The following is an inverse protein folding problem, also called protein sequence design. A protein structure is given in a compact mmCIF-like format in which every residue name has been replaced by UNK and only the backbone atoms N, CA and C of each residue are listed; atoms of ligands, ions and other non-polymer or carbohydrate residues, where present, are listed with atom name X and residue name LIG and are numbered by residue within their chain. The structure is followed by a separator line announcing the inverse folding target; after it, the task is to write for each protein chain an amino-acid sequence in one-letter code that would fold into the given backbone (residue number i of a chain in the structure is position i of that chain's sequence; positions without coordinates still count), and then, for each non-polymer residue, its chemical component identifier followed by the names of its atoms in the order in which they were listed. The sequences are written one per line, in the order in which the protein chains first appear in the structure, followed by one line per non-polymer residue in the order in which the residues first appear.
data_IF_216117322777
#
_entry.id   IF_216117322777
#
_cell.length_a   1.000
_cell.length_b   1.000
_cell.length_c   1.000
_cell.angle_alpha   90.00
_cell.angle_beta   90.00
_cell.angle_gamma   90.00
#
_symmetry.space_group_name_H-M   'P 1'
#
loop_
_entity.id
_entity.type
_entity.pdbx_description
1 polymer ?
#
# COMPACT_ATOMS: atom_id res chain seq x y z
N UNK A 1 -10.98 -14.18 12.76
CA UNK A 1 -9.50 -14.84 13.49
C UNK A 1 -9.86 -15.73 14.22
N UNK A 2 -9.85 -16.90 14.50
CA UNK A 2 -10.28 -18.07 14.93
C UNK A 2 -9.20 -17.99 15.70
N UNK A 3 -9.67 -18.39 17.46
CA UNK A 3 -9.03 -18.59 19.03
C UNK A 3 -8.55 -20.63 18.88
N UNK A 4 -7.11 -20.47 18.86
CA UNK A 4 -6.87 -22.17 19.49
C UNK A 4 -6.63 -21.91 20.47
N UNK A 5 -7.44 -22.91 21.30
CA UNK A 5 -7.22 -23.20 22.53
C UNK A 5 -6.47 -24.56 22.79
N UNK A 6 -5.51 -24.91 23.80
CA UNK A 6 -4.42 -25.67 23.87
C UNK A 6 -4.52 -25.86 25.47
N UNK A 7 -4.01 -27.11 26.13
CA UNK A 7 -4.01 -27.21 27.73
C UNK A 7 -2.38 -27.77 27.44
N UNK A 8 -1.63 -27.94 28.76
CA UNK A 8 -0.47 -28.20 28.81
C UNK A 8 0.12 -28.88 30.41
N UNK A 9 0.85 -29.26 30.45
CA UNK A 9 1.48 -29.22 32.43
C UNK A 9 2.22 -27.54 32.59
N UNK A 10 2.57 -26.99 31.93
CA UNK A 10 2.72 -25.70 32.15
C UNK A 10 2.18 -24.41 31.56
N UNK A 11 2.04 -23.61 31.40
CA UNK A 11 2.22 -22.35 30.53
C UNK A 11 3.05 -22.16 29.34
N UNK A 12 4.04 -22.35 29.76
CA UNK A 12 5.29 -22.25 28.30
C UNK A 12 4.76 -23.24 27.56
N UNK A 13 4.40 -24.56 27.86
CA UNK A 13 4.26 -26.07 27.18
C UNK A 13 3.01 -25.87 26.48
N UNK A 14 2.02 -24.95 26.64
CA UNK A 14 0.81 -24.57 26.40
C UNK A 14 1.11 -23.75 25.48
N UNK A 15 2.16 -22.29 25.47
CA UNK A 15 2.30 -21.54 24.12
C UNK A 15 2.68 -22.69 23.05
N UNK A 16 3.91 -23.35 23.92
CA UNK A 16 4.73 -23.99 22.41
C UNK A 16 3.48 -24.88 21.39
N UNK A 17 2.67 -25.26 22.37
CA UNK A 17 1.69 -25.92 21.65
C UNK A 17 0.81 -25.30 20.67
N UNK A 18 0.42 -24.07 21.23
CA UNK A 18 -0.46 -23.50 20.61
C UNK A 18 0.10 -22.52 19.24
N UNK A 19 1.53 -22.23 19.10
CA UNK A 19 2.25 -21.95 18.15
C UNK A 19 2.69 -22.93 17.16
N UNK A 20 2.73 -24.27 17.43
CA UNK A 20 2.69 -25.08 16.34
C UNK A 20 1.52 -25.59 15.75
N UNK A 21 0.58 -25.60 16.38
CA UNK A 21 -1.15 -25.10 15.86
C UNK A 21 -1.02 -24.26 14.91
N UNK A 22 -0.72 -23.07 15.27
CA UNK A 22 -0.56 -21.41 14.61
C UNK A 22 -0.13 -21.57 13.14
N UNK A 23 1.52 -22.12 13.27
CA UNK A 23 2.70 -22.46 11.98
C UNK A 23 2.86 -21.15 12.28
N UNK A 24 2.72 -20.08 13.43
CA UNK A 24 3.50 -18.34 13.69
C UNK A 24 4.52 -19.03 14.83
N UNK A 25 5.31 -17.39 14.46
CA UNK A 25 6.63 -17.56 15.32
C UNK A 25 5.74 -16.77 16.91
N UNK A 26 6.42 -16.35 18.07
CA UNK A 26 5.85 -15.65 18.96
C UNK A 26 5.59 -14.25 19.09
N UNK A 27 6.19 -13.68 18.57
CA UNK A 27 6.15 -12.25 18.11
C UNK A 27 5.18 -12.01 17.44
N UNK A 28 4.37 -12.80 16.18
CA UNK A 28 3.05 -12.73 15.56
C UNK A 28 1.63 -13.40 16.18
N UNK A 29 1.76 -14.11 17.56
CA UNK A 29 0.81 -14.86 17.80
C UNK A 29 0.09 -13.41 19.40
N UNK A 30 -0.70 -13.44 19.30
CA UNK A 30 -1.23 -13.12 20.94
C UNK A 30 -2.13 -14.04 21.83
N UNK A 31 -1.32 -14.31 22.87
CA UNK A 31 -1.47 -15.17 23.66
C UNK A 31 -2.99 -14.71 24.90
N UNK A 32 -3.57 -15.29 25.64
CA UNK A 32 -4.17 -15.20 26.67
C UNK A 32 -4.80 -16.44 27.84
N UNK A 33 -3.85 -16.66 29.07
CA UNK A 33 -3.59 -17.50 30.22
C UNK A 33 -5.18 -17.20 30.86
N UNK A 34 -5.84 -18.36 30.51
CA UNK A 34 -7.21 -18.64 30.86
C UNK A 34 -7.01 -19.61 32.43
N UNK A 35 -6.07 -20.73 32.55
CA UNK A 35 -5.78 -21.23 34.02
C UNK A 35 -4.78 -21.35 34.01
N UNK A 36 -4.03 -21.13 35.07
CA UNK A 36 -2.50 -21.53 35.96
C UNK A 36 -2.43 -22.48 36.37
N UNK A 37 -1.85 -23.15 36.06
CA UNK A 37 -1.41 -24.54 37.42
C UNK A 37 -0.95 -24.15 38.26
N UNK A 38 -1.52 -24.39 39.39
CA UNK A 38 -1.37 -24.08 40.76
C UNK A 38 -0.24 -25.65 41.46
N UNK A 39 1.20 -24.92 42.03
CA UNK A 39 1.90 -25.70 42.66
C UNK A 39 1.23 -25.92 44.08
N UNK A 40 1.95 -27.76 43.87
CA UNK A 40 1.16 -28.10 45.12
C UNK A 40 2.38 -28.59 46.05
N UNK A 41 1.89 -28.62 46.80
CA UNK A 41 2.80 -28.97 48.28
C UNK A 41 3.59 -30.00 48.23
N UNK A 42 5.03 -30.07 47.85
CA UNK A 42 5.71 -31.31 47.38
C UNK A 42 6.12 -31.52 46.13
N UNK A 43 5.85 -30.04 45.31
CA UNK A 43 7.05 -29.96 44.23
C UNK A 43 6.17 -30.61 42.71
N UNK A 44 4.49 -31.59 43.35
CA UNK A 44 3.64 -31.68 42.30
C UNK A 44 2.80 -30.73 41.83
N UNK A 45 3.16 -30.51 40.32
CA UNK A 45 1.65 -29.70 39.73
C UNK A 45 0.75 -30.41 39.85
N UNK A 46 -0.35 -29.17 40.38
CA UNK A 46 -1.86 -29.62 40.40
C UNK A 46 -2.51 -28.94 38.98
N UNK A 47 -3.01 -29.15 38.34
CA UNK A 47 -3.91 -28.62 37.40
C UNK A 47 -2.83 -28.88 35.69
N UNK A 48 -3.78 -28.30 34.87
CA UNK A 48 -3.04 -28.31 33.68
C UNK A 48 -3.45 -26.62 32.87
N UNK A 49 -1.77 -26.03 32.71
CA UNK A 49 -2.04 -24.86 32.17
C UNK A 49 -3.19 -24.74 30.76
N UNK A 50 -4.25 -23.87 31.02
CA UNK A 50 -4.89 -23.75 29.56
C UNK A 50 -4.37 -22.05 28.96
N UNK A 51 -4.29 -22.49 27.59
CA UNK A 51 -3.86 -20.85 26.96
C UNK A 51 -4.78 -20.71 25.69
N UNK A 52 -5.06 -19.75 25.38
CA UNK A 52 -5.76 -19.36 24.00
C UNK A 52 -5.07 -18.40 23.22
N UNK A 53 -4.39 -19.04 22.07
CA UNK A 53 -3.81 -17.97 20.89
C UNK A 53 -4.56 -17.42 19.87
N UNK A 54 -4.46 -16.09 18.94
CA UNK A 54 -4.28 -15.88 17.80
C UNK A 54 -3.56 -15.28 17.14
N UNK A 55 -3.49 -15.57 15.65
CA UNK A 55 -2.39 -14.34 14.98
C UNK A 55 -2.46 -13.40 15.27
N UNK A 56 -1.64 -12.07 15.52
CA UNK A 56 -2.42 -10.58 15.33
C UNK A 56 -2.40 -10.02 14.28
N UNK A 57 -3.31 -9.45 14.14
CA UNK A 57 -3.27 -8.77 12.67
C UNK A 57 -2.50 -7.97 12.64
N UNK A 58 -1.62 -8.16 11.45
CA UNK A 58 -0.62 -7.33 11.05
C UNK A 58 -0.89 -6.11 10.56
N UNK A 59 -0.76 -4.66 11.79
CA UNK A 59 -0.76 -3.31 11.12
C UNK A 59 0.67 -3.14 10.55
N UNK A 60 0.51 -2.96 9.02
CA UNK A 60 1.90 -2.53 8.44
C UNK A 60 2.37 -1.51 8.80
N UNK A 61 3.42 -2.08 9.85
CA UNK A 61 4.27 -1.10 10.26
C UNK A 61 4.63 0.49 9.33
N UNK A 62 4.24 1.44 9.30
CA UNK A 62 4.56 2.44 9.03
C UNK A 62 6.39 2.56 9.47
N UNK A 63 6.84 2.92 8.46
CA UNK A 63 8.12 3.05 8.64
C UNK A 63 8.56 4.61 9.15
N UNK A 64 8.68 4.84 10.08
CA UNK A 64 8.61 6.44 10.77
C UNK A 64 10.28 6.77 9.83
N UNK A 65 10.08 7.85 8.98
CA UNK A 65 11.41 8.16 8.23
C UNK A 65 12.12 9.16 9.20
N UNK A 66 13.39 8.47 9.34
CA UNK A 66 14.62 9.22 10.24
C UNK A 66 15.02 9.91 9.00
N UNK A 67 14.59 11.00 8.26
CA UNK A 67 15.37 12.00 7.56
C UNK A 67 13.84 12.87 7.72
N UNK A 68 14.54 14.07 8.86
CA UNK A 68 14.59 15.50 8.55
C UNK A 68 14.61 16.01 9.81
N UNK A 69 15.85 15.86 9.98
CA UNK A 69 16.59 17.50 11.24
C UNK A 69 17.72 17.78 10.31
N UNK A 70 17.19 18.67 9.37
CA UNK A 70 17.85 19.68 8.48
C UNK A 70 17.07 21.10 8.12
N UNK A 71 16.54 21.82 8.85
CA UNK A 71 16.45 23.30 8.84
C UNK A 71 15.44 23.49 9.64
N UNK A 72 15.87 23.97 10.78
CA UNK A 72 15.48 25.23 11.69
C UNK A 72 15.78 26.52 11.98
N UNK A 73 15.36 27.51 11.73
CA UNK A 73 16.57 29.25 11.09
C UNK A 73 16.80 29.46 12.70
N UNK A 74 17.83 30.73 12.55
CA UNK A 74 18.43 31.60 13.68
C UNK A 74 17.30 32.29 14.05
N UNK A 75 17.41 32.37 14.98
CA UNK A 75 16.58 33.12 16.22
C UNK A 75 17.54 33.72 17.64
N UNK A 76 17.71 34.76 17.75
CA UNK A 76 18.47 35.38 18.65
C UNK A 76 18.38 34.80 20.04
N UNK A 77 19.72 35.05 20.84
CA UNK A 77 19.76 35.09 21.80
C UNK A 77 21.09 35.35 22.49
N UNK A 78 21.26 36.74 22.77
CA UNK A 78 22.38 37.19 23.97
C UNK A 78 23.18 36.77 24.63
N UNK A 79 24.18 37.40 24.04
CA UNK A 79 25.84 36.98 25.61
C UNK A 79 25.71 37.34 26.65
N UNK A 80 26.46 36.29 27.55
CA UNK A 80 27.32 36.72 28.53
C UNK A 80 28.21 35.64 28.26
N UNK A 81 29.59 36.27 29.03
CA UNK A 81 30.80 35.24 29.07
C UNK A 81 30.64 35.10 30.81
N UNK A 82 32.01 34.01 31.11
CA UNK A 82 32.85 33.96 32.04
C UNK A 82 33.67 32.40 31.97
N UNK A 83 35.08 32.79 31.78
CA UNK A 83 36.17 31.92 31.92
C UNK A 83 36.07 31.31 33.67
N UNK A 84 36.25 29.91 33.36
CA UNK A 84 37.24 29.25 34.86
C UNK A 84 37.57 27.77 34.18
N UNK A 85 38.89 28.14 34.40
CA UNK A 85 40.17 26.72 34.17
C UNK A 85 39.85 25.97 35.02
N UNK A 86 39.86 24.06 34.44
CA UNK A 86 40.45 23.10 35.47
C UNK A 86 39.82 22.08 35.73
N UNK A 87 39.52 20.68 35.18
CA UNK A 87 40.01 19.76 35.43
C UNK A 87 40.07 19.19 34.62
N UNK A 88 41.33 18.59 34.66
CA UNK A 88 41.86 17.58 33.84
C UNK A 88 41.95 16.21 34.95
N UNK A 89 40.80 15.29 34.80
CA UNK A 89 41.17 14.05 34.83
C UNK A 89 39.75 13.07 34.42
N UNK A 90 39.41 12.45 33.43
CA UNK A 90 39.59 11.14 33.08
C UNK A 90 39.40 10.67 31.50
N UNK A 91 40.96 9.95 31.06
CA UNK A 91 41.14 9.26 30.13
C UNK A 91 40.89 8.25 30.71
N UNK A 92 39.79 7.06 30.13
CA UNK A 92 39.50 5.52 29.83
C UNK A 92 38.29 5.59 28.94
N UNK A 93 38.78 4.99 28.00
CA UNK A 93 38.53 4.25 26.48
C UNK A 93 36.71 5.12 26.44
N UNK A 94 37.72 5.33 24.67
CA UNK A 94 36.63 5.41 24.20
C UNK A 94 37.17 4.44 23.16
N UNK A 95 36.01 3.36 22.63
CA UNK A 95 36.28 2.11 21.84
C UNK A 95 36.54 2.54 20.45
N UNK A 96 37.95 2.02 19.74
CA UNK A 96 37.93 2.19 18.79
C UNK A 96 36.99 1.56 18.18
N UNK A 97 36.66 2.77 16.91
CA UNK A 97 35.32 2.44 15.94
C UNK A 97 35.80 1.51 14.88
N UNK A 98 35.95 0.29 15.53
CA UNK A 98 35.88 -0.80 14.44
C UNK A 98 35.54 -0.31 13.53
N UNK A 99 36.45 -0.69 12.28
CA UNK A 99 36.69 -0.10 10.84
C UNK A 99 34.81 -0.82 10.32
N UNK A 100 33.29 -0.66 10.20
CA UNK A 100 32.34 -1.28 9.75
C UNK A 100 33.19 -2.18 8.38
N UNK A 101 32.92 -2.97 8.53
CA UNK A 101 33.26 -4.24 6.89
C UNK A 101 32.53 -3.04 6.28
N UNK A 102 33.08 -2.96 5.28
CA UNK A 102 33.17 -2.66 4.09
C UNK A 102 32.29 -3.48 3.53
N UNK A 103 31.03 -2.78 3.44
CA UNK A 103 29.78 -4.08 2.91
C UNK A 103 30.26 -4.32 1.38
N UNK A 104 30.64 -5.22 1.17
CA UNK A 104 30.99 -5.79 -0.10
C UNK A 104 29.65 -6.15 -0.64
N UNK A 105 30.20 -4.72 -1.86
CA UNK A 105 29.01 -5.01 -2.94
C UNK A 105 28.06 -6.15 -2.47
N UNK A 106 26.34 -6.08 -2.69
CA UNK A 106 25.81 -7.76 -2.63
C UNK A 106 25.81 -7.67 -4.54
N UNK A 107 26.02 -8.88 -4.33
CA UNK A 107 26.47 -9.35 -5.88
C UNK A 107 25.42 -8.92 -6.17
N UNK A 108 25.11 -8.40 -7.53
CA UNK A 108 23.62 -8.41 -8.32
C UNK A 108 23.12 -9.47 -8.25
N UNK A 109 21.39 -9.31 -7.57
CA UNK A 109 21.07 -10.87 -7.53
C UNK A 109 20.79 -11.71 -8.65
N UNK A 110 21.58 -12.52 -9.09
CA UNK A 110 21.81 -13.48 -9.96
C UNK A 110 20.51 -13.04 -11.03
N UNK A 111 21.08 -12.59 -12.06
CA UNK A 111 20.15 -11.86 -13.23
C UNK A 111 19.55 -13.49 -13.67
N UNK A 112 18.10 -13.58 -13.29
CA UNK A 112 17.41 -14.61 -13.67
C UNK A 112 17.89 -14.85 -15.32
N UNK A 113 18.47 -15.62 -15.47
CA UNK A 113 18.46 -15.79 -16.47
C UNK A 113 17.83 -15.77 -17.90
N UNK A 114 17.79 -15.05 -18.72
CA UNK A 114 16.82 -14.81 -19.63
C UNK A 114 16.05 -15.96 -20.19
N UNK A 115 14.59 -15.47 -19.55
CA UNK A 115 13.99 -16.63 -20.35
C UNK A 115 13.98 -16.69 -21.35
N UNK A 116 14.22 -18.34 -21.58
CA UNK A 116 14.04 -18.76 -23.28
C UNK A 116 12.55 -18.50 -23.70
N UNK A 117 13.22 -17.32 -25.12
CA UNK A 117 11.92 -17.23 -25.59
C UNK A 117 11.19 -18.25 -26.26
N UNK A 118 9.92 -18.13 -25.65
CA UNK A 118 8.84 -18.89 -25.59
C UNK A 118 8.24 -17.78 -27.10
N UNK A 119 7.74 -19.16 -27.90
CA UNK A 119 7.11 -18.80 -29.16
C UNK A 119 6.03 -18.03 -28.49
N UNK A 120 5.79 -16.35 -28.88
CA UNK A 120 5.15 -15.19 -28.66
C UNK A 120 3.41 -16.55 -28.91
N UNK A 121 2.87 -16.23 -27.49
CA UNK A 121 1.59 -16.93 -27.43
C UNK A 121 0.51 -16.51 -28.31
N UNK A 122 -0.18 -16.85 -29.08
CA UNK A 122 -1.26 -15.97 -29.78
C UNK A 122 -2.24 -15.48 -28.93
N UNK A 123 -2.47 -13.81 -28.91
CA UNK A 123 -3.61 -13.36 -27.92
C UNK A 123 -5.00 -13.98 -27.59
N UNK A 124 -5.22 -14.81 -29.12
CA UNK A 124 -6.84 -15.77 -29.06
C UNK A 124 -6.79 -16.91 -27.90
N UNK A 125 -5.34 -17.71 -27.71
CA UNK A 125 -4.89 -18.67 -27.15
C UNK A 125 -5.26 -17.61 -25.31
N UNK A 126 -4.78 -16.62 -25.39
CA UNK A 126 -4.63 -16.19 -24.20
C UNK A 126 -6.37 -15.27 -23.86
N UNK A 127 -6.70 -14.94 -24.63
CA UNK A 127 -7.83 -14.30 -24.18
C UNK A 127 -9.30 -15.46 -23.89
N UNK A 128 -9.27 -16.83 -24.57
CA UNK A 128 -9.58 -17.87 -23.80
C UNK A 128 -9.65 -18.51 -23.03
N UNK A 129 -8.17 -18.54 -22.50
CA UNK A 129 -7.73 -18.95 -21.11
C UNK A 129 -8.24 -17.99 -20.31
N UNK A 130 -8.15 -17.05 -20.19
CA UNK A 130 -8.90 -15.59 -19.54
C UNK A 130 -10.16 -15.63 -19.14
N UNK A 131 -10.57 -15.77 -20.31
CA UNK A 131 -12.84 -15.74 -20.48
C UNK A 131 -12.97 -17.18 -19.24
N UNK A 132 -12.32 -18.33 -20.08
CA UNK A 132 -12.73 -19.41 -19.27
C UNK A 132 -12.29 -19.23 -17.73
N UNK A 133 -11.51 -18.77 -17.44
CA UNK A 133 -11.16 -18.74 -16.05
C UNK A 133 -12.08 -17.54 -15.09
N UNK A 134 -12.63 -16.47 -16.04
CA UNK A 134 -13.43 -15.68 -15.83
C UNK A 134 -15.07 -16.26 -15.55
N UNK A 135 -15.52 -17.03 -16.59
CA UNK A 135 -16.47 -17.72 -16.12
C UNK A 135 -16.35 -18.61 -15.09
N UNK A 136 -15.32 -19.51 -14.92
CA UNK A 136 -15.19 -20.66 -14.16
C UNK A 136 -15.40 -19.43 -12.24
N UNK A 137 -15.30 -18.40 -12.66
CA UNK A 137 -14.98 -17.66 -10.99
C UNK A 137 -15.93 -17.11 -10.68
N UNK A 138 -16.77 -16.58 -12.10
CA UNK A 138 -18.47 -16.15 -11.90
C UNK A 138 -19.28 -17.36 -11.46
N UNK A 139 -19.33 -18.12 -11.76
CA UNK A 139 -20.34 -19.09 -11.61
C UNK A 139 -19.94 -20.06 -10.30
N UNK A 140 -18.09 -20.39 -9.63
CA UNK A 140 -18.15 -20.74 -8.95
C UNK A 140 -18.66 -19.60 -7.75
N UNK A 141 -18.47 -18.36 -8.01
CA UNK A 141 -19.43 -17.34 -7.15
C UNK A 141 -20.62 -17.30 -6.57
N UNK A 142 -21.35 -18.41 -7.85
CA UNK A 142 -22.78 -18.33 -7.38
C UNK A 142 -23.32 -17.28 -8.52
N UNK A 143 -22.66 -16.47 -9.26
CA UNK A 143 -23.03 -15.17 -9.78
C UNK A 143 -23.56 -15.49 -11.16
N UNK A 144 -24.37 -15.08 -11.67
CA UNK A 144 -25.17 -14.93 -13.18
C UNK A 144 -24.39 -13.74 -13.77
N UNK A 145 -23.63 -14.11 -14.63
CA UNK A 145 -22.74 -13.06 -15.70
C UNK A 145 -22.12 -13.48 -17.02
N UNK A 146 -22.35 -13.10 -18.15
CA UNK A 146 -21.52 -13.12 -19.31
C UNK A 146 -20.17 -12.75 -19.53
N UNK A 147 -19.24 -13.19 -19.91
CA UNK A 147 -17.80 -12.80 -20.66
C UNK A 147 -18.03 -12.90 -22.13
N UNK A 148 -16.91 -11.30 -21.71
CA UNK A 148 -16.96 -11.28 -23.28
C UNK A 148 -15.37 -10.24 -23.52
N UNK A 149 -14.67 -10.99 -24.51
CA UNK A 149 -13.27 -10.76 -25.06
C UNK A 149 -13.38 -9.47 -26.40
N UNK A 150 -12.57 -8.58 -26.02
CA UNK A 150 -12.10 -7.72 -27.64
C UNK A 150 -10.59 -8.28 -27.85
N UNK A 151 -10.16 -8.14 -28.80
CA UNK A 151 -8.48 -7.98 -28.84
C UNK A 151 -8.23 -7.23 -29.87
N UNK A 152 -7.16 -6.59 -29.28
CA UNK A 152 -6.84 -5.55 -30.62
C UNK A 152 -5.21 -5.21 -30.14
N UNK A 153 -4.44 -6.10 -31.21
CA UNK A 153 -3.05 -6.52 -31.18
C UNK A 153 -2.86 -7.59 -29.96
N UNK A 154 -2.17 -6.63 -29.52
CA UNK A 154 -1.43 -7.65 -28.04
C UNK A 154 -2.42 -7.17 -26.44
N UNK A 155 -3.58 -5.98 -26.82
CA UNK A 155 -4.21 -5.73 -25.82
C UNK A 155 -5.54 -6.89 -25.78
N UNK A 156 -5.96 -7.22 -24.46
CA UNK A 156 -7.29 -7.73 -24.70
C UNK A 156 -7.86 -7.15 -23.22
N UNK A 157 -9.37 -6.86 -23.66
CA UNK A 157 -10.01 -6.11 -23.13
C UNK A 157 -10.97 -7.12 -22.87
N UNK A 158 -11.29 -7.57 -21.73
CA UNK A 158 -12.53 -8.68 -21.20
C UNK A 158 -13.14 -8.10 -20.34
N UNK A 159 -14.88 -7.74 -20.95
CA UNK A 159 -15.83 -7.42 -20.04
C UNK A 159 -16.77 -8.34 -19.74
N UNK A 160 -16.95 -8.07 -18.10
CA UNK A 160 -17.75 -9.21 -17.72
C UNK A 160 -18.96 -8.06 -17.38
N UNK A 161 -20.11 -8.75 -17.83
CA UNK A 161 -21.52 -8.55 -17.50
C UNK A 161 -22.59 -9.62 -17.09
N UNK A 162 -23.56 -8.80 -16.51
CA UNK A 162 -24.18 -9.79 -15.49
C UNK A 162 -25.28 -8.79 -14.31
N UNK A 163 -25.83 -9.38 -13.28
CA UNK A 163 -26.43 -9.36 -12.63
C UNK A 163 -25.57 -9.46 -11.32
N UNK A 164 -25.78 -8.55 -10.00
CA UNK A 164 -25.25 -8.85 -8.49
C UNK A 164 -23.70 -8.69 -8.89
N UNK A 165 -23.09 -8.31 -9.59
CA UNK A 165 -21.40 -8.54 -10.03
C UNK A 165 -20.85 -7.47 -8.97
N UNK A 166 -21.38 -6.70 -8.25
CA UNK A 166 -20.89 -6.00 -6.95
C UNK A 166 -19.91 -6.35 -6.48
N UNK A 167 -19.94 -7.43 -5.89
CA UNK A 167 -18.98 -8.00 -5.09
C UNK A 167 -17.51 -8.52 -5.66
N UNK A 168 -17.88 -8.76 -7.26
CA UNK A 168 -16.57 -8.71 -7.61
C UNK A 168 -15.68 -7.46 -8.33
N UNK A 169 -16.55 -6.22 -8.16
CA UNK A 169 -16.18 -5.34 -7.99
C UNK A 169 -15.24 -4.35 -6.71
N UNK A 170 -16.00 -5.00 -5.47
CA UNK A 170 -15.25 -4.26 -4.00
C UNK A 170 -15.19 -3.34 -3.80
N UNK A 171 -14.74 -2.75 -2.57
CA UNK A 171 -14.67 -1.46 -2.46
C UNK A 171 -13.53 -0.51 -2.86
N UNK A 172 -14.21 0.16 -3.54
CA UNK A 172 -13.13 1.07 -4.74
C UNK A 172 -12.58 0.15 -5.56
N UNK A 173 -12.92 -1.03 -5.71
CA UNK A 173 -12.81 -1.87 -7.58
C UNK A 173 -11.45 -2.51 -6.99
N UNK A 174 -11.01 -2.43 -5.65
CA UNK A 174 -9.82 -3.33 -5.25
C UNK A 174 -10.43 -5.03 -5.49
N UNK A 175 -11.08 -5.68 -5.30
CA UNK A 175 -11.41 -7.08 -6.08
C UNK A 175 -11.34 -6.89 -7.09
N UNK A 176 -12.03 -6.01 -7.94
CA UNK A 176 -11.73 -6.12 -9.64
C UNK A 176 -10.36 -6.01 -9.92
N UNK A 177 -9.40 -5.45 -9.02
CA UNK A 177 -7.48 -5.33 -9.09
C UNK A 177 -7.37 -6.96 -8.97
N UNK A 178 -7.84 -7.34 -7.99
CA UNK A 178 -6.92 -8.42 -7.42
C UNK A 178 -7.74 -9.95 -8.48
N UNK A 179 -9.09 -9.75 -8.79
CA UNK A 179 -9.74 -10.34 -10.27
C UNK A 179 -8.73 -10.30 -11.55
N UNK A 180 -8.71 -9.21 -11.79
CA UNK A 180 -7.40 -8.44 -13.25
C UNK A 180 -6.17 -9.65 -12.99
N UNK A 181 -5.99 -9.45 -11.82
CA UNK A 181 -4.13 -9.92 -11.40
C UNK A 181 -4.21 -11.58 -11.64
N UNK A 182 -5.10 -12.04 -10.70
CA UNK A 182 -5.39 -13.42 -10.53
C UNK A 182 -5.62 -13.90 -11.97
N UNK A 183 -6.68 -13.47 -13.22
CA UNK A 183 -6.37 -13.91 -14.22
C UNK A 183 -5.63 -14.02 -15.32
N UNK A 184 -4.66 -12.50 -14.97
CA UNK A 184 -3.27 -12.60 -15.49
C UNK A 184 -1.92 -13.47 -15.16
N UNK A 185 -2.26 -13.75 -14.13
CA UNK A 185 -1.09 -14.87 -13.53
C UNK A 185 -1.55 -15.97 -13.75
N UNK A 186 -3.09 -16.16 -14.04
CA UNK A 186 -3.47 -17.80 -14.46
C UNK A 186 -3.08 -17.85 -15.85
N UNK A 187 -3.27 -17.32 -16.48
CA UNK A 187 -2.77 -16.78 -18.39
C UNK A 187 -1.49 -17.09 -18.76
N UNK A 188 -0.70 -16.53 -17.86
CA UNK A 188 0.98 -16.69 -17.96
C UNK A 188 1.53 -17.94 -17.25
N UNK A 189 0.90 -18.17 -16.14
CA UNK A 189 1.37 -19.36 -15.92
C UNK A 189 0.94 -20.79 -16.89
N UNK A 190 0.06 -20.49 -17.34
CA UNK A 190 -0.88 -21.71 -18.22
C UNK A 190 0.10 -21.41 -19.81
N UNK A 191 0.43 -20.76 -20.43
CA UNK A 191 0.39 -20.28 -21.73
C UNK A 191 1.94 -20.02 -22.08
N UNK A 192 2.72 -19.64 -20.80
CA UNK A 192 3.83 -19.15 -20.94
C UNK A 192 3.98 -17.56 -21.38
N UNK A 193 2.72 -16.92 -21.68
CA UNK A 193 2.41 -15.70 -22.23
C UNK A 193 2.89 -14.62 -21.27
N UNK A 194 4.01 -13.42 -22.12
CA UNK A 194 4.79 -12.18 -21.05
C UNK A 194 4.07 -11.02 -21.53
N UNK A 195 3.71 -10.83 -22.97
CA UNK A 195 3.80 -9.54 -23.62
C UNK A 195 2.39 -9.34 -23.50
N UNK A 196 1.09 -10.29 -23.62
CA UNK A 196 0.09 -9.31 -23.63
C UNK A 196 -0.26 -8.65 -22.49
N UNK A 197 -1.50 -7.80 -22.88
CA UNK A 197 -1.78 -6.86 -21.78
C UNK A 197 -3.21 -6.68 -21.44
N UNK A 198 -3.49 -7.55 -20.59
CA UNK A 198 -5.00 -8.29 -19.96
C UNK A 198 -5.82 -7.06 -18.94
N UNK A 199 -6.62 -6.49 -19.66
CA UNK A 199 -7.56 -5.56 -18.67
C UNK A 199 -9.01 -6.47 -18.81
N UNK A 200 -9.24 -6.57 -17.11
CA UNK A 200 -10.76 -6.95 -17.09
C UNK A 200 -11.28 -5.81 -16.47
N UNK A 201 -13.03 -5.62 -17.46
CA UNK A 201 -13.66 -4.85 -16.13
C UNK A 201 -14.97 -5.48 -15.61
N UNK A 202 -15.48 -5.14 -15.13
CA UNK A 202 -16.83 -5.68 -14.37
C UNK A 202 -18.20 -4.60 -14.28
N UNK A 203 -19.00 -4.98 -15.07
CA UNK A 203 -20.06 -4.37 -14.91
C UNK A 203 -19.88 -3.02 -15.22
N UNK A 204 -19.00 -2.24 -16.37
CA UNK A 204 -19.17 -0.97 -16.16
C UNK A 204 -18.60 -0.25 -15.81
N UNK A 205 -17.64 -0.43 -14.64
CA UNK A 205 -17.13 0.04 -13.18
C UNK A 205 -16.19 1.00 -13.70
N UNK A 206 -15.17 1.36 -14.67
CA UNK A 206 -13.98 1.95 -15.10
C UNK A 206 -15.12 2.70 -15.46
N UNK A 207 -15.65 3.24 -16.05
CA UNK A 207 -17.06 3.90 -16.63
C UNK A 207 -17.54 4.65 -15.37
N UNK A 208 -18.27 4.05 -14.79
CA UNK A 208 -19.23 4.79 -13.53
C UNK A 208 -18.08 5.22 -12.61
N UNK A 209 -16.98 5.13 -12.35
CA UNK A 209 -15.79 5.28 -10.96
C UNK A 209 -15.64 6.59 -11.87
N UNK A 210 -15.52 6.78 -13.65
CA UNK A 210 -14.37 7.94 -13.53
C UNK A 210 -15.87 9.13 -13.58
N UNK A 211 -16.82 8.88 -13.99
CA UNK A 211 -17.85 10.09 -13.77
C UNK A 211 -18.38 10.52 -12.37
N UNK A 212 -18.22 9.08 -11.42
CA UNK A 212 -18.44 9.61 -9.91
C UNK A 212 -17.65 10.42 -9.06
N UNK A 213 -16.13 10.00 -9.92
CA UNK A 213 -14.79 10.85 -8.94
C UNK A 213 -14.90 12.21 -10.32
N UNK A 214 -15.40 12.37 -11.62
CA UNK A 214 -15.08 14.20 -12.04
C UNK A 214 -16.49 14.35 -11.37
N UNK A 215 -17.22 13.64 -10.90
CA UNK A 215 -18.10 14.86 -9.96
C UNK A 215 -18.28 15.39 -8.81
N UNK A 216 -17.27 14.12 -7.83
CA UNK A 216 -16.79 14.49 -6.78
C UNK A 216 -15.46 15.09 -6.56
N UNK A 217 -15.14 15.69 -7.98
CA UNK A 217 -13.52 16.49 -8.08
C UNK A 217 -14.71 17.53 -7.76
N UNK A 218 -15.29 17.97 -9.07
CA UNK A 218 -15.79 19.26 -9.41
C UNK A 218 -16.80 20.09 -7.58
N UNK A 219 -17.77 19.11 -7.40
CA UNK A 219 -18.05 19.57 -5.98
C UNK A 219 -17.21 20.01 -5.12
N UNK A 220 -15.82 19.23 -5.43
CA UNK A 220 -15.21 19.74 -4.06
C UNK A 220 -13.77 21.07 -4.26
N UNK A 221 -13.93 21.15 -5.87
CA UNK A 221 -13.65 22.55 -6.41
C UNK A 221 -14.08 23.39 -6.18
N UNK A 222 -15.82 22.99 -6.11
CA UNK A 222 -16.96 24.24 -5.21
C UNK A 222 -16.44 24.87 -4.03
N UNK A 223 -16.43 23.71 -3.22
CA UNK A 223 -16.39 23.81 -1.80
C UNK A 223 -14.71 24.79 -1.37
N UNK A 224 -13.91 24.44 -2.61
CA UNK A 224 -12.39 25.03 -2.44
C UNK A 224 -12.13 26.40 -2.38
N UNK A 225 -13.15 26.85 -3.51
CA UNK A 225 -13.53 27.87 -3.98
C UNK A 225 -14.09 28.96 -3.00
N UNK A 226 -15.24 28.51 -2.66
CA UNK A 226 -16.07 28.89 -1.35
C UNK A 226 -15.48 29.15 -0.05
N UNK A 227 -14.58 28.39 0.30
CA UNK A 227 -13.95 28.61 1.87
C UNK A 227 -12.79 28.98 1.62
N UNK A 228 -12.31 29.27 0.43
CA UNK A 228 -10.41 29.57 0.10
C UNK A 228 -10.06 28.17 1.04
N UNK A 229 -10.05 27.50 1.75
CA UNK A 229 -9.28 26.33 2.35
C UNK A 229 -8.95 25.42 1.56
N UNK A 230 -7.81 24.64 1.63
CA UNK A 230 -7.18 23.35 0.72
C UNK A 230 -7.93 22.49 1.52
N UNK A 231 -8.47 21.32 0.29
CA UNK A 231 -8.77 20.11 1.03
C UNK A 231 -7.65 18.65 0.25
N UNK A 232 -7.40 18.19 1.07
CA UNK A 232 -6.60 17.00 0.93
C UNK A 232 -7.60 15.85 1.09
N UNK A 233 -7.63 15.07 -0.45
CA UNK A 233 -8.49 14.11 -0.70
C UNK A 233 -7.91 12.62 0.08
N UNK A 234 -9.03 11.72 0.68
CA UNK A 234 -9.13 10.06 0.32
C UNK A 234 -8.06 9.88 -0.49
N UNK A 235 -7.03 8.86 -0.14
CA UNK A 235 -5.94 8.24 -0.74
C UNK A 235 -6.51 7.11 -1.63
N UNK A 236 -5.61 7.01 -2.87
CA UNK A 236 -6.28 6.61 -4.06
C UNK A 236 -5.01 6.50 -5.07
N UNK A 237 -5.71 4.90 -5.70
CA UNK A 237 -4.45 4.87 -6.72
C UNK A 237 -4.42 5.89 -7.83
N UNK A 238 -3.27 4.93 -8.66
CA UNK A 238 -2.73 6.23 -9.57
C UNK A 238 -3.55 6.28 -10.65
N UNK A 239 -4.37 6.34 -11.29
CA UNK A 239 -5.66 6.16 -11.98
C UNK A 239 -7.08 6.92 -11.53
N UNK A 240 -6.56 6.70 -10.59
CA UNK A 240 -8.28 7.31 -9.81
C UNK A 240 -7.37 9.01 -9.72
N UNK A 241 -6.22 8.94 -9.40
CA UNK A 241 -5.52 10.72 -8.93
C UNK A 241 -5.66 11.42 -10.11
N UNK A 242 -4.93 10.71 -10.79
CA UNK A 242 -5.40 11.02 -12.61
C UNK A 242 -6.74 11.46 -12.86
N UNK A 243 -7.52 10.60 -12.55
CA UNK A 243 -8.97 10.72 -13.27
C UNK A 243 -9.35 12.66 -12.41
N UNK A 244 -8.97 12.65 -11.20
CA UNK A 244 -9.34 13.92 -10.50
C UNK A 244 -8.37 14.84 -11.05
N UNK A 245 -7.18 14.88 -11.52
CA UNK A 245 -6.48 15.51 -11.58
C UNK A 245 -7.27 16.23 -13.27
N UNK A 246 -6.69 15.59 -13.95
CA UNK A 246 -7.58 15.88 -15.29
C UNK A 246 -9.03 16.47 -15.41
N UNK A 247 -10.05 16.13 -14.70
CA UNK A 247 -11.35 16.57 -14.02
C UNK A 247 -11.01 18.15 -13.09
N UNK A 248 -9.80 18.46 -13.01
CA UNK A 248 -9.62 20.28 -12.52
C UNK A 248 -8.70 20.66 -13.12
N UNK A 249 -7.95 20.07 -13.68
CA UNK A 249 -7.20 21.16 -14.64
C UNK A 249 -7.79 21.99 -15.52
N UNK A 250 -9.56 21.86 -15.62
CA UNK A 250 -9.65 22.99 -16.74
C UNK A 250 -10.44 23.66 -15.87
N UNK A 251 -10.30 23.67 -14.14
CA UNK A 251 -10.95 24.58 -13.65
C UNK A 251 -10.50 25.95 -12.97
N UNK A 252 -10.92 27.16 -13.62
CA UNK A 252 -10.05 28.04 -13.50
C UNK A 252 -10.24 28.62 -12.04
N UNK A 253 -8.95 28.90 -11.28
CA UNK A 253 -8.41 29.06 -10.28
C UNK A 253 -8.47 28.12 -8.97
N UNK A 254 -8.13 26.84 -9.62
CA UNK A 254 -8.14 25.83 -8.79
C UNK A 254 -6.74 24.87 -9.47
N UNK A 255 -6.05 24.89 -8.16
CA UNK A 255 -4.42 24.26 -8.57
C UNK A 255 -4.69 22.74 -7.52
N UNK A 256 -3.95 21.81 -8.44
CA UNK A 256 -4.12 20.59 -8.07
C UNK A 256 -2.70 19.58 -7.58
N UNK A 257 -2.13 18.74 -6.66
CA UNK A 257 -1.18 18.32 -6.05
C UNK A 257 -1.29 17.15 -5.85
N UNK A 258 -0.09 16.05 -6.08
CA UNK A 258 -0.24 14.65 -5.56
C UNK A 258 0.51 14.52 -4.16
N UNK A 259 0.21 13.97 -3.46
CA UNK A 259 0.84 14.55 -1.98
C UNK A 259 1.07 13.00 -1.46
N UNK A 260 2.05 12.54 -0.70
CA UNK A 260 2.70 11.37 -0.23
C UNK A 260 3.20 10.18 -1.36
N UNK A 261 3.48 8.66 -0.65
CA UNK A 261 4.14 7.30 -1.59
C UNK A 261 2.55 6.64 -1.60
N UNK A 262 2.73 5.70 -2.74
CA UNK A 262 1.40 4.52 -2.58
C UNK A 262 1.93 3.71 -1.58
N UNK A 263 0.59 3.38 -0.98
CA UNK A 263 -0.87 3.42 -1.06
C UNK A 263 -1.32 4.25 -0.56
N UNK A 264 -0.46 5.37 0.26
CA UNK A 264 -1.56 6.95 1.02
C UNK A 264 -0.99 8.02 -0.07
N UNK A 265 -0.54 7.98 -0.60
CA UNK A 265 -0.56 8.88 -2.03
C UNK A 265 -2.56 9.74 -2.39
N UNK A 266 -2.31 10.80 -2.00
CA UNK A 266 -3.66 11.49 -2.30
C UNK A 266 -3.27 12.85 -3.21
N UNK A 267 -4.74 13.00 -3.90
CA UNK A 267 -4.52 14.23 -4.06
C UNK A 267 -4.85 15.38 -3.52
N UNK A 268 -4.44 16.84 -3.15
CA UNK A 268 -4.60 18.07 -2.65
C UNK A 268 -5.11 19.39 -3.61
N UNK A 269 -6.45 19.53 -3.25
CA UNK A 269 -7.09 20.61 -4.49
C UNK A 269 -7.22 21.62 -3.33
N UNK A 270 -6.19 22.57 -3.79
CA UNK A 270 -6.30 24.36 -3.44
C UNK A 270 -6.78 25.19 -4.42
N UNK A 271 -7.03 26.83 -3.86
CA UNK A 271 -7.10 27.83 -4.71
C UNK A 271 -5.41 27.95 -5.34
N UNK A 272 -5.78 28.48 -7.16
CA UNK A 272 -4.39 28.66 -7.73
C UNK A 272 -3.78 29.82 -6.90
N UNK A 273 -2.90 29.78 -6.71
CA UNK A 273 -1.67 31.23 -6.40
C UNK A 273 -2.03 31.72 -7.76
N UNK A 274 -2.65 33.30 -7.68
CA UNK A 274 -2.36 34.40 -8.27
C UNK A 274 -0.79 34.53 -8.70
N UNK A 275 -0.20 33.92 -9.71
CA UNK A 275 1.29 34.50 -10.14
C UNK A 275 1.30 35.68 -10.50
N UNK A 276 1.84 36.77 -9.11
CA UNK A 276 1.91 38.21 -9.43
C UNK A 276 2.92 37.91 -10.37
N UNK A 277 3.37 38.25 -11.90
CA UNK A 277 4.20 39.01 -12.51
C UNK A 277 3.68 39.73 -13.15
N UNK A 278 3.09 40.98 -12.46
CA UNK A 278 2.94 41.89 -12.85
C UNK A 278 3.67 43.78 -12.08
N UNK A 279 4.99 43.26 -12.34
CA UNK A 279 6.29 44.29 -11.55
C UNK A 279 7.09 43.70 -12.87
N UNK A 280 7.41 45.12 -13.92
CA UNK A 280 7.71 46.61 -13.98
C UNK A 280 8.07 46.80 -15.44
N UNK A 281 7.18 47.42 -16.46
CA UNK A 281 7.51 47.97 -17.71
C UNK A 281 7.36 49.92 -16.75
N UNK A 282 8.09 50.45 -15.98
CA UNK A 282 8.13 51.64 -15.29
C UNK A 282 9.13 52.01 -16.64
N UNK A 283 8.16 52.54 -17.37
CA UNK A 283 8.65 53.92 -17.95
C UNK A 283 9.92 54.09 -18.04
N UNK A 284 10.50 54.66 -19.13
CA UNK A 284 11.78 55.25 -19.16
C UNK A 284 11.44 55.93 -21.22
N UNK A 285 10.72 57.06 -21.29
CA UNK A 285 11.06 57.65 -22.40
C UNK A 285 11.70 59.05 -21.95
N UNK A 286 12.29 59.71 -22.56
CA UNK A 286 13.13 61.48 -22.79
C UNK A 286 14.37 60.34 -21.89
N UNK A 287 15.93 60.92 -22.30
CA UNK A 287 16.07 62.04 -23.74
C UNK A 287 17.54 61.65 -24.15
#
# INVERSE_FOLDING_TARGET
MEWVEVTAESIEDAKALALDRLGVDDAEAEFEVLEEPKAGLFGRTRGEARVRARIKPSSVRVKADRRDRRGKPATERQAKPRNDRGDRRSRGDRPQRQSRPEREPREPGEDRAPREDLPPVDPTTVSAAATTFLEGLVKSAGLTGSVSAKIDGEHIDIDVLGDDLGFLVGTKGATLLAVQDLTRVVSQRRLGDHDTRLRVDVAGYREKRREALTRFALKVAGDVKTSGQARALEPMNSSDRKIVHDALTEVEGISTRSEGSDPFRRVVVALASVSEDSDSEIVADSE
#
